data_IF_202973002835
#
_entry.id   IF_202973002835
#
_cell.length_a   1.000
_cell.length_b   1.000
_cell.length_c   1.000
_cell.angle_alpha   90.00
_cell.angle_beta   90.00
_cell.angle_gamma   90.00
#
_symmetry.space_group_name_H-M   'P 1'
#
loop_
_entity.id
_entity.type
_entity.pdbx_description
1 polymer ?
#
# COMPACT_ATOMS: atom_id res chain seq x y z
N UNK A 1 13.23 12.36 10.05
CA UNK A 1 12.91 11.46 10.41
C UNK A 1 12.59 10.18 9.79
N UNK A 2 12.77 8.91 10.20
CA UNK A 2 11.93 7.59 9.41
C UNK A 2 10.55 7.50 9.19
N UNK A 3 9.57 8.75 10.23
CA UNK A 3 8.33 8.23 10.19
C UNK A 3 7.87 9.84 8.77
N UNK A 4 8.87 10.59 8.74
CA UNK A 4 8.40 12.01 7.59
C UNK A 4 8.79 11.11 6.32
N UNK A 5 9.62 9.71 6.33
CA UNK A 5 9.69 8.87 5.08
C UNK A 5 8.63 8.65 4.75
N UNK A 6 8.21 7.91 5.53
CA UNK A 6 7.24 7.36 5.35
C UNK A 6 5.89 8.15 4.62
N UNK A 7 5.41 9.15 5.43
CA UNK A 7 4.43 9.65 4.86
C UNK A 7 4.15 9.98 3.30
N UNK A 8 5.20 9.52 2.61
CA UNK A 8 5.53 9.64 1.17
C UNK A 8 4.95 8.43 0.63
N UNK A 9 4.72 7.17 1.54
CA UNK A 9 4.16 6.26 0.28
C UNK A 9 2.64 6.52 -0.31
N UNK A 10 2.23 7.49 -0.11
CA UNK A 10 0.67 7.68 -1.08
C UNK A 10 1.45 8.37 -2.29
N UNK A 11 2.72 8.83 -2.31
CA UNK A 11 2.95 9.60 -3.98
C UNK A 11 3.77 8.06 -4.54
N UNK A 12 3.59 7.28 -4.38
CA UNK A 12 3.73 6.07 -5.44
C UNK A 12 2.59 5.09 -5.85
N UNK A 13 1.03 6.31 -5.59
CA UNK A 13 0.14 5.97 -6.43
C UNK A 13 -0.09 7.29 -7.45
N UNK A 14 -0.08 7.48 -8.76
CA UNK A 14 -0.50 7.64 -9.54
C UNK A 14 -1.88 7.66 -9.65
N UNK A 15 -2.67 9.27 -9.97
CA UNK A 15 -4.71 9.29 -10.06
C UNK A 15 -4.50 10.16 -11.52
N UNK A 16 -5.32 9.67 -12.44
CA UNK A 16 -5.80 10.99 -13.16
C UNK A 16 -7.61 10.85 -13.80
N UNK A 17 -7.93 12.36 -13.45
CA UNK A 17 -8.73 12.70 -13.23
C UNK A 17 -9.84 12.98 -13.98
N UNK A 18 -10.89 13.41 -14.70
CA UNK A 18 -11.87 13.83 -15.60
C UNK A 18 -11.90 15.12 -15.07
N UNK A 19 -12.14 16.20 -15.66
CA UNK A 19 -12.50 17.52 -15.34
C UNK A 19 -13.41 17.84 -14.82
N UNK A 20 -14.85 16.82 -14.69
CA UNK A 20 -15.83 17.12 -14.10
C UNK A 20 -15.63 16.33 -12.71
N UNK A 21 -14.59 15.57 -12.21
CA UNK A 21 -14.51 14.59 -11.83
C UNK A 21 -15.21 13.25 -11.49
N UNK A 22 -15.77 12.91 -12.37
CA UNK A 22 -16.92 11.61 -12.55
C UNK A 22 -15.87 10.65 -12.66
N UNK A 23 -14.75 10.55 -13.17
CA UNK A 23 -14.28 9.25 -13.84
C UNK A 23 -12.94 9.05 -13.02
N UNK A 24 -12.25 8.93 -12.51
CA UNK A 24 -10.91 8.24 -11.87
C UNK A 24 -10.67 7.36 -12.60
N UNK A 25 -9.08 6.95 -12.82
CA UNK A 25 -7.71 6.19 -12.64
C UNK A 25 -6.71 6.04 -12.01
N UNK A 26 -6.61 5.22 -11.15
CA UNK A 26 -5.51 4.98 -10.19
C UNK A 26 -4.64 3.45 -10.50
N UNK A 27 -3.24 4.27 -10.61
CA UNK A 27 -2.39 3.32 -10.73
C UNK A 27 -1.04 3.09 -9.55
N UNK A 28 -0.49 2.33 -9.93
CA UNK A 28 1.17 2.04 -9.10
C UNK A 28 2.13 3.31 -9.79
N UNK A 29 3.10 3.84 -9.54
CA UNK A 29 3.12 4.66 -10.09
C UNK A 29 4.95 4.08 -10.39
N UNK A 30 5.13 2.85 -10.07
CA UNK A 30 6.24 1.71 -10.32
C UNK A 30 5.84 1.01 -11.71
N UNK A 31 7.29 0.41 -12.08
CA UNK A 31 7.11 -0.51 -13.34
C UNK A 31 6.50 -2.13 -12.40
N UNK A 32 6.36 -3.12 -13.84
CA UNK A 32 6.00 -4.19 -14.12
C UNK A 32 6.64 -5.21 -12.79
N UNK A 33 8.14 -4.65 -12.45
CA UNK A 33 8.91 -5.48 -11.05
C UNK A 33 9.00 -7.06 -11.68
N UNK A 34 9.63 -6.89 -12.93
CA UNK A 34 9.49 -8.24 -13.66
C UNK A 34 10.53 -9.16 -13.13
N UNK A 35 11.93 -8.43 -12.62
CA UNK A 35 13.01 -8.98 -12.18
C UNK A 35 12.18 -10.34 -10.39
N UNK A 36 11.13 -9.68 -9.72
CA UNK A 36 10.52 -9.92 -8.87
C UNK A 36 9.95 -11.14 -8.94
N UNK A 37 8.94 -11.11 -10.12
CA UNK A 37 8.12 -11.98 -10.84
C UNK A 37 8.91 -13.38 -11.38
N UNK A 38 9.86 -13.14 -11.99
CA UNK A 38 11.20 -14.37 -12.62
C UNK A 38 11.20 -14.94 -11.14
N UNK A 39 11.61 -14.93 -10.00
CA UNK A 39 12.00 -14.74 -8.88
C UNK A 39 10.92 -15.93 -7.99
N UNK A 40 9.41 -15.20 -8.41
CA UNK A 40 8.98 -15.87 -7.52
C UNK A 40 8.24 -16.85 -8.23
N UNK A 41 8.48 -17.27 -10.15
CA UNK A 41 8.44 -18.08 -10.84
C UNK A 41 9.05 -19.64 -10.22
N UNK A 42 10.50 -19.48 -9.97
CA UNK A 42 11.17 -20.24 -9.55
C UNK A 42 11.17 -20.58 -8.36
N UNK A 43 10.12 -20.36 -7.88
CA UNK A 43 9.53 -20.61 -6.40
C UNK A 43 10.66 -20.16 -5.11
N UNK A 44 11.36 -18.71 -5.66
CA UNK A 44 11.92 -18.37 -4.65
C UNK A 44 11.23 -17.27 -3.71
N UNK A 45 11.52 -16.81 -2.64
CA UNK A 45 11.11 -16.08 -1.63
C UNK A 45 10.78 -14.79 -2.58
N UNK A 46 10.31 -13.88 -2.94
CA UNK A 46 9.92 -12.11 -2.99
C UNK A 46 9.84 -11.12 -2.09
N UNK A 47 10.00 -9.97 -1.74
CA UNK A 47 9.73 -8.78 -1.27
C UNK A 47 9.25 -8.10 -1.96
N UNK A 48 8.22 -7.62 -2.68
CA UNK A 48 7.98 -7.08 -3.95
C UNK A 48 6.44 -5.83 -2.67
N UNK A 49 7.12 -4.66 -2.85
CA UNK A 49 5.90 -4.01 -1.77
C UNK A 49 4.68 -3.48 -2.56
N UNK A 50 3.95 -4.10 -2.04
CA UNK A 50 2.61 -3.92 -2.64
C UNK A 50 1.76 -2.34 -2.72
N UNK A 51 2.70 -1.60 -1.21
CA UNK A 51 1.64 -0.40 -1.11
C UNK A 51 0.73 -0.03 -2.42
N UNK A 52 1.78 0.48 -3.39
CA UNK A 52 1.55 1.49 -4.58
C UNK A 52 0.10 0.88 -5.06
N UNK A 53 -0.05 -0.09 -4.92
CA UNK A 53 -1.35 -1.24 -5.65
C UNK A 53 -2.29 -1.03 -4.90
N UNK A 54 -2.21 -0.84 -3.49
CA UNK A 54 -2.87 -1.39 -2.46
C UNK A 54 -3.89 0.33 -2.38
N UNK A 55 -2.80 1.41 -2.13
CA UNK A 55 -3.05 2.59 -2.83
C UNK A 55 -3.59 3.26 -4.28
N UNK A 56 -2.91 2.41 -5.24
CA UNK A 56 -4.63 2.44 -6.10
C UNK A 56 -6.06 1.90 -5.96
N UNK A 57 -6.13 0.82 -5.29
CA UNK A 57 -7.55 0.44 -5.07
C UNK A 57 -8.07 1.27 -3.46
N UNK A 58 -6.92 1.47 -3.25
CA UNK A 58 -8.36 2.69 -1.55
C UNK A 58 -8.43 4.13 -2.47
N UNK A 59 -7.71 4.50 -3.36
CA UNK A 59 -8.47 5.90 -3.72
C UNK A 59 -8.88 5.52 -4.83
N UNK A 60 -9.56 4.83 -5.33
CA UNK A 60 -10.84 3.85 -6.39
C UNK A 60 -11.69 3.75 -5.71
N UNK A 61 -12.00 3.10 -4.71
CA UNK A 61 -12.45 2.74 -3.56
C UNK A 61 -13.12 4.06 -2.80
N UNK A 62 -12.20 5.35 -2.35
CA UNK A 62 -12.84 6.18 -1.72
C UNK A 62 -13.20 7.39 -2.84
N UNK A 63 -13.20 7.30 -4.38
CA UNK A 63 -13.58 8.17 -5.69
C UNK A 63 -15.29 7.47 -5.20
N UNK A 64 -15.14 5.83 -5.34
CA UNK A 64 -16.49 5.79 -5.24
C UNK A 64 -17.87 5.71 -4.14
N UNK A 65 -17.33 5.46 -3.27
CA UNK A 65 -17.62 6.12 -1.86
C UNK A 65 -18.38 7.48 -1.92
N UNK A 66 -17.36 8.59 -2.53
CA UNK A 66 -18.09 9.95 -2.78
C UNK A 66 -18.68 9.83 -3.72
N UNK A 67 -19.09 9.17 -4.96
CA UNK A 67 -19.76 8.99 -6.17
C UNK A 67 -21.03 9.03 -5.40
N UNK A 68 -21.27 7.91 -4.50
CA UNK A 68 -22.65 7.18 -4.26
C UNK A 68 -22.73 6.87 -3.00
N UNK A 69 -21.83 8.41 -2.48
CA UNK A 69 -22.57 8.92 -0.62
C UNK A 69 -22.29 7.69 0.43
N UNK A 70 -21.32 6.98 -0.13
CA UNK A 70 -20.98 5.84 0.64
C UNK A 70 -19.95 5.78 1.57
N UNK A 71 -20.30 6.56 3.11
CA UNK A 71 -19.51 6.72 4.05
C UNK A 71 -18.67 5.38 4.05
N UNK A 72 -19.64 4.30 4.83
CA UNK A 72 -18.75 3.53 5.27
C UNK A 72 -17.69 3.14 4.24
N UNK A 73 -17.81 2.95 2.66
CA UNK A 73 -16.61 2.76 1.40
C UNK A 73 -15.85 3.91 2.18
N UNK A 74 -15.90 5.08 2.42
CA UNK A 74 -14.90 5.63 2.51
C UNK A 74 -13.65 5.68 3.51
N UNK A 75 -14.46 5.31 4.44
CA UNK A 75 -14.15 4.90 5.74
C UNK A 75 -13.22 3.67 5.64
N UNK A 76 -13.78 2.89 5.13
CA UNK A 76 -13.00 1.78 4.64
C UNK A 76 -11.62 2.06 4.34
N UNK A 77 -11.78 2.75 3.16
CA UNK A 77 -10.48 2.73 2.49
C UNK A 77 -9.53 3.87 3.40
N UNK A 78 -9.61 4.85 3.96
CA UNK A 78 -9.17 5.05 5.04
C UNK A 78 -8.47 4.24 5.98
N UNK A 79 -9.20 3.57 6.33
CA UNK A 79 -8.65 3.01 7.59
C UNK A 79 -7.59 1.64 7.03
N UNK A 80 -7.53 1.60 5.98
CA UNK A 80 -6.43 0.69 5.68
C UNK A 80 -5.55 1.69 5.37
N UNK A 81 -5.56 2.32 4.39
CA UNK A 81 -4.23 3.04 3.78
C UNK A 81 -3.81 3.33 5.62
N UNK A 82 -4.56 4.01 6.71
CA UNK A 82 -4.06 4.29 7.84
C UNK A 82 -3.33 3.41 8.41
N UNK A 83 -3.70 2.03 8.42
CA UNK A 83 -3.43 0.75 8.71
C UNK A 83 -1.86 0.19 8.20
N UNK A 84 -1.55 0.13 6.92
CA UNK A 84 -0.77 0.09 6.21
C UNK A 84 0.19 1.53 6.81
N UNK A 85 0.62 2.69 6.44
CA UNK A 85 1.16 3.59 7.83
C UNK A 85 1.54 2.99 8.64
N UNK A 86 0.53 3.13 9.58
CA UNK A 86 1.40 2.66 10.88
C UNK A 86 1.81 1.24 10.97
N UNK A 87 1.47 0.25 10.16
CA UNK A 87 2.46 -1.14 10.37
C UNK A 87 3.81 -1.00 9.66
N UNK A 88 4.42 -0.21 9.03
CA UNK A 88 5.62 -0.10 8.57
C UNK A 88 6.23 1.07 9.67
N UNK A 89 5.02 2.21 10.41
CA UNK A 89 6.08 2.91 11.52
C UNK A 89 6.15 2.00 12.33
N UNK A 90 5.54 0.92 12.71
CA UNK A 90 5.53 -0.26 13.79
C UNK A 90 6.69 -0.73 13.34
N UNK A 91 7.64 -0.71 12.44
CA UNK A 91 8.57 -1.58 11.97
C UNK A 91 8.51 -2.76 11.10
N UNK A 92 7.63 -2.80 10.56
CA UNK A 92 7.17 -4.16 9.83
C UNK A 92 6.91 -3.79 8.30
N UNK A 93 7.40 -4.01 7.40
CA UNK A 93 8.03 -3.24 6.28
C UNK A 93 8.54 -4.87 4.96
N UNK A 94 8.10 -4.15 3.76
CA UNK A 94 9.17 -4.86 2.66
C UNK A 94 10.57 -4.32 2.92
N UNK A 95 11.21 -5.36 1.66
CA UNK A 95 13.04 -5.24 1.86
C UNK A 95 13.36 -3.54 1.22
N UNK A 96 13.15 -3.34 0.76
CA UNK A 96 12.88 -2.04 -0.12
C UNK A 96 13.01 -0.97 0.83
N UNK A 97 11.85 -0.63 1.66
CA UNK A 97 11.87 0.38 2.45
C UNK A 97 12.60 -0.11 3.79
N UNK A 98 13.22 -0.76 4.37
CA UNK A 98 13.80 -1.88 5.27
C UNK A 98 15.23 -1.22 4.67
N UNK A 99 15.70 -1.48 4.06
CA UNK A 99 17.16 -0.69 3.15
C UNK A 99 17.31 1.17 3.15
N UNK A 100 15.68 1.51 3.43
CA UNK A 100 15.93 2.97 3.13
C UNK A 100 15.99 3.27 4.95
N UNK A 101 15.69 2.46 5.92
CA UNK A 101 15.72 2.86 7.71
C UNK A 101 17.23 2.85 7.44
N UNK A 102 17.75 1.47 7.47
CA UNK A 102 19.17 0.93 7.62
C UNK A 102 19.54 -0.54 7.65
N UNK A 103 20.89 -0.52 7.74
CA UNK A 103 21.39 -1.96 8.02
C UNK A 103 20.84 -3.00 9.23
N UNK A 104 19.98 -2.71 10.00
CA UNK A 104 19.64 -3.37 11.45
C UNK A 104 18.07 -3.14 11.29
N UNK A 105 17.73 -2.89 10.10
CA UNK A 105 16.10 -3.20 10.08
C UNK A 105 16.19 -4.67 9.13
N UNK A 106 15.14 -5.07 9.97
CA UNK A 106 14.42 -6.39 9.35
C UNK A 106 13.28 -6.34 8.20
N UNK A 107 13.29 -6.96 7.36
CA UNK A 107 12.13 -6.77 6.40
C UNK A 107 11.32 -8.29 6.36
N UNK A 108 10.16 -7.92 5.03
CA UNK A 108 9.60 -9.21 5.72
C UNK A 108 9.05 -9.32 4.06
N UNK A 109 8.38 -11.03 3.54
CA UNK A 109 8.50 -11.19 1.89
C UNK A 109 7.29 -10.39 1.70
N UNK A 110 6.60 -10.46 0.53
CA UNK A 110 5.93 -9.81 0.15
C UNK A 110 4.22 -10.59 1.16
N UNK A 111 4.52 -11.60 0.52
CA UNK A 111 3.49 -12.24 1.66
C UNK A 111 3.29 -12.14 3.09
N UNK A 112 4.73 -11.71 3.89
CA UNK A 112 4.84 -11.79 5.16
C UNK A 112 4.47 -10.40 5.68
N UNK A 113 3.88 -9.14 4.59
CA UNK A 113 3.61 -8.02 5.06
C UNK A 113 2.35 -8.12 4.77
N UNK A 114 1.99 -8.79 4.06
CA UNK A 114 0.51 -8.73 3.68
C UNK A 114 -0.80 -9.49 4.47
N UNK A 115 0.01 -10.75 5.04
CA UNK A 115 -0.12 -11.05 6.59
C UNK A 115 -0.08 -10.16 7.41
N UNK A 116 0.67 -9.30 7.62
CA UNK A 116 0.50 -8.58 8.93
C UNK A 116 -0.12 -7.45 8.58
N UNK A 117 0.06 -6.88 7.56
CA UNK A 117 -1.46 -5.81 7.25
C UNK A 117 -2.48 -6.57 7.46
N UNK A 118 -3.34 -7.30 6.72
CA UNK A 118 -4.25 -8.54 7.37
C UNK A 118 -4.64 -8.53 8.78
N UNK A 119 -3.73 -8.67 9.56
CA UNK A 119 -3.69 -8.94 11.13
C UNK A 119 -3.97 -7.52 11.66
N UNK A 120 -3.49 -6.34 11.19
CA UNK A 120 -3.32 -5.28 12.18
C UNK A 120 -4.36 -4.25 11.58
N UNK A 121 -5.14 -5.15 10.19
CA UNK A 121 -6.55 -4.43 9.69
C UNK A 121 -7.93 -4.86 10.46
N UNK A 122 -7.66 -6.18 11.15
CA UNK A 122 -8.54 -6.87 11.86
C UNK A 122 -8.99 -6.04 12.96
N UNK A 123 -7.75 -6.23 13.42
CA UNK A 123 -7.33 -5.60 15.03
C UNK A 123 -8.15 -4.22 14.78
N UNK A 124 -7.47 -3.00 13.84
CA UNK A 124 -8.75 -1.96 13.57
C UNK A 124 -9.93 -1.80 12.97
N UNK A 125 -10.38 -2.71 12.57
CA UNK A 125 -11.77 -2.82 12.39
C UNK A 125 -12.76 -3.16 13.58
N UNK A 126 -12.14 -3.94 14.69
CA UNK A 126 -12.92 -4.73 15.64
C UNK A 126 -13.81 -3.46 16.83
#
# INVERSE_FOLDING_TARGET
TVAQGFGSLGLMTSVLMSPDGSVVEAEAAHGTVTRHYRQHQRGEQTSTNPIASIFAWTQGLSHRGRMDGNEALMAFAAKLEDTIIKTVEAGFMTKDLALLVGDHQGWLSTQGFLDKIDERFQVAMA
#
